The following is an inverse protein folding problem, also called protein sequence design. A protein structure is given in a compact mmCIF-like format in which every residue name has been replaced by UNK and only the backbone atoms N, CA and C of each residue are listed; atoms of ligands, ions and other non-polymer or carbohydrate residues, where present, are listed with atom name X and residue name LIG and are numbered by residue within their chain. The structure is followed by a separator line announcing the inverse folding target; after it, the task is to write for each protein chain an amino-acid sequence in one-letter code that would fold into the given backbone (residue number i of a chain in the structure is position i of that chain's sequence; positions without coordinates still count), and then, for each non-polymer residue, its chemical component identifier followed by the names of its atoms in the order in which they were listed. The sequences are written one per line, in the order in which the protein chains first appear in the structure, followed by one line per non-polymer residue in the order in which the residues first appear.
data_IF_280481060392
#
_entry.id   IF_280481060392
#
_cell.length_a   1.000
_cell.length_b   1.000
_cell.length_c   1.000
_cell.angle_alpha   90.00
_cell.angle_beta   90.00
_cell.angle_gamma   90.00
#
_symmetry.space_group_name_H-M   'P 1'
#
loop_
_entity.id
_entity.type
_entity.pdbx_description
1 polymer ?
#
# COMPACT_ATOMS: atom_id res chain seq x y z
N UNK A 1 -1.26 -11.30 18.52
CA UNK A 1 -1.48 -10.27 17.20
C UNK A 1 -2.25 -9.25 17.66
N UNK A 2 -1.79 -8.08 17.16
CA UNK A 2 -1.92 -6.57 17.26
C UNK A 2 -3.83 -6.78 16.05
N UNK A 3 -4.72 -6.21 16.30
CA UNK A 3 -5.42 -6.10 15.72
C UNK A 3 -5.15 -4.99 14.50
N UNK A 4 -4.42 -5.12 12.81
CA UNK A 4 -3.71 -4.25 12.25
C UNK A 4 -5.34 -3.37 12.14
N UNK A 5 -5.19 -2.04 12.50
CA UNK A 5 -6.27 -1.07 12.40
C UNK A 5 -6.28 -1.17 10.61
N UNK A 6 -7.46 -1.26 10.18
CA UNK A 6 -7.74 -0.85 9.09
C UNK A 6 -8.95 -0.26 8.51
N UNK A 7 -8.72 1.03 7.81
CA UNK A 7 -9.50 1.82 7.31
C UNK A 7 -10.96 1.64 7.71
N UNK A 8 -12.11 2.11 7.88
CA UNK A 8 -13.04 1.38 8.63
C UNK A 8 -14.48 1.21 7.18
N UNK A 9 -13.92 1.51 5.72
CA UNK A 9 -14.66 0.88 4.74
C UNK A 9 -13.58 0.79 3.36
N UNK A 10 -13.46 -0.39 2.57
CA UNK A 10 -12.81 -0.08 1.35
C UNK A 10 -11.37 -0.59 1.56
N UNK A 11 -10.98 -1.49 2.82
CA UNK A 11 -9.75 -1.74 2.62
C UNK A 11 -9.75 -3.44 3.51
N UNK A 12 -9.34 -4.06 3.19
CA UNK A 12 -8.86 -5.68 3.30
C UNK A 12 -7.53 -5.73 3.84
N UNK A 13 -7.32 -6.46 4.62
CA UNK A 13 -5.79 -6.99 5.07
C UNK A 13 -5.75 -8.57 5.38
N UNK A 14 -6.36 -9.21 4.79
CA UNK A 14 -6.43 -10.57 4.99
C UNK A 14 -5.42 -10.86 4.09
N UNK A 15 -5.05 -11.98 3.97
CA UNK A 15 -3.67 -12.61 3.75
C UNK A 15 -3.76 -13.21 2.14
N UNK A 16 -4.83 -13.91 1.89
CA UNK A 16 -5.83 -14.52 0.55
C UNK A 16 -5.72 -13.44 -0.12
N UNK A 17 -6.14 -12.17 -0.05
CA UNK A 17 -6.56 -10.72 -1.08
C UNK A 17 -4.22 -10.30 -1.02
N UNK A 18 -3.60 -9.96 -0.10
CA UNK A 18 -2.22 -10.00 -0.24
C UNK A 18 -1.26 -10.61 -1.14
N UNK A 19 -1.36 -11.98 -0.98
CA UNK A 19 -0.87 -13.42 -1.28
C UNK A 19 -1.13 -13.27 -3.09
N UNK A 20 -1.81 -13.03 -3.56
CA UNK A 20 -1.69 -12.91 -4.88
C UNK A 20 -0.79 -12.19 -5.55
N UNK A 21 -0.25 -10.60 -4.88
CA UNK A 21 -0.18 -9.66 -5.16
C UNK A 21 1.69 -9.49 -4.51
N UNK A 22 1.77 -9.93 -2.95
CA UNK A 22 2.93 -9.98 -2.57
C UNK A 22 4.06 -11.10 -2.30
N UNK A 23 2.91 -12.34 -2.24
CA UNK A 23 3.49 -13.91 -1.84
C UNK A 23 4.79 -14.48 -2.04
N UNK A 24 5.09 -13.83 -3.51
CA UNK A 24 5.67 -14.32 -4.11
C UNK A 24 6.90 -13.24 -4.96
N UNK A 25 8.59 -13.33 -4.85
CA UNK A 25 8.91 -12.22 -5.71
C UNK A 25 8.57 -12.12 -7.14
N UNK A 26 8.07 -13.70 -7.82
CA UNK A 26 7.52 -13.11 -9.10
C UNK A 26 6.00 -12.15 -9.19
N UNK A 27 5.27 -12.07 -7.89
CA UNK A 27 4.42 -11.30 -8.18
C UNK A 27 4.03 -10.13 -8.49
N UNK A 28 3.07 -9.49 -8.68
CA UNK A 28 2.99 -7.78 -9.41
C UNK A 28 3.18 -7.07 -8.32
N UNK A 29 2.84 -6.80 -7.03
CA UNK A 29 3.64 -5.71 -6.51
C UNK A 29 4.73 -5.88 -5.95
N UNK A 30 5.56 -7.17 -6.38
CA UNK A 30 6.95 -7.46 -5.92
C UNK A 30 7.71 -7.03 -7.19
N UNK A 31 7.36 -7.52 -8.50
CA UNK A 31 7.91 -6.89 -9.26
C UNK A 31 7.89 -5.36 -9.73
N UNK A 32 7.06 -4.68 -9.65
CA UNK A 32 6.24 -3.64 -9.63
C UNK A 32 7.60 -2.60 -8.49
N UNK A 33 7.27 -2.95 -7.20
CA UNK A 33 8.19 -1.98 -6.28
C UNK A 33 10.14 -2.09 -6.65
N UNK A 34 10.43 -3.50 -7.32
CA UNK A 34 11.74 -3.97 -7.42
C UNK A 34 12.09 -2.96 -8.49
N UNK A 35 11.36 -2.38 -9.02
CA UNK A 35 11.42 -1.46 -10.39
C UNK A 35 11.35 -0.22 -9.78
N UNK A 36 11.01 0.65 -8.62
CA UNK A 36 11.35 1.62 -7.71
C UNK A 36 12.63 1.59 -6.93
N UNK A 37 13.36 0.04 -6.74
CA UNK A 37 14.75 0.17 -6.02
C UNK A 37 14.06 -0.52 -4.78
N UNK A 38 12.78 -0.94 -4.58
CA UNK A 38 12.17 -1.27 -3.41
C UNK A 38 12.54 -3.20 -3.28
N UNK A 39 13.27 -3.88 -2.77
CA UNK A 39 13.43 -4.74 -2.64
C UNK A 39 13.04 -5.52 -1.92
N UNK A 40 12.47 -4.72 -0.44
CA UNK A 40 11.91 -5.58 0.76
C UNK A 40 10.21 -5.41 1.19
N UNK A 41 9.57 -5.03 0.22
CA UNK A 41 8.10 -4.66 0.47
C UNK A 41 7.03 -5.79 1.14
N UNK A 42 6.51 -5.80 1.89
CA UNK A 42 5.66 -6.40 2.56
C UNK A 42 3.82 -6.21 2.29
N UNK A 43 3.12 -6.51 1.61
CA UNK A 43 1.84 -5.96 1.58
C UNK A 43 1.18 -5.90 3.42
N UNK A 44 0.61 -4.61 3.12
CA UNK A 44 -0.15 -4.55 4.92
C UNK A 44 -1.47 -4.52 4.43
N UNK A 45 -1.83 -4.04 3.27
CA UNK A 45 -3.57 -4.02 2.87
C UNK A 45 -4.07 -3.59 1.34
N UNK A 46 -4.90 -3.95 0.66
CA UNK A 46 -5.59 -3.38 -0.30
C UNK A 46 -6.47 -3.26 -0.13
N UNK A 47 -6.94 -1.92 -1.04
CA UNK A 47 -8.67 -1.92 -1.26
C UNK A 47 -9.55 -3.50 -1.41
N UNK A 48 -10.41 -3.46 -1.18
CA UNK A 48 -11.36 -4.05 -1.27
C UNK A 48 -12.38 -4.34 -3.09
N UNK A 49 -12.31 -5.36 -3.29
CA UNK A 49 -12.69 -5.09 -4.94
C UNK A 49 -14.02 -4.50 -5.35
N UNK A 50 -15.09 -3.71 -3.94
CA UNK A 50 -15.97 -3.81 -4.17
C UNK A 50 -15.67 -2.15 -4.11
N UNK A 51 -14.46 -1.07 -3.38
CA UNK A 51 -14.16 0.25 -3.49
C UNK A 51 -13.90 0.73 -5.11
N UNK A 52 -13.90 0.18 -6.38
CA UNK A 52 -13.36 0.30 -7.54
C UNK A 52 -12.05 0.83 -7.83
N UNK A 53 -11.22 0.81 -6.32
CA UNK A 53 -9.95 1.22 -6.46
C UNK A 53 -9.24 -0.04 -6.32
N UNK A 54 -8.00 0.27 -6.71
CA UNK A 54 -6.65 -0.86 -7.41
C UNK A 54 -5.44 -0.56 -6.34
N UNK A 55 -6.03 -0.19 -5.23
CA UNK A 55 -4.21 0.07 -4.27
C UNK A 55 -3.88 -0.61 -2.92
N UNK A 56 -2.58 -0.71 -3.63
CA UNK A 56 -2.34 -1.34 -2.52
C UNK A 56 -1.46 -1.10 -1.46
N UNK A 57 -1.44 -0.56 0.06
CA UNK A 57 -0.42 -0.38 0.71
C UNK A 57 0.64 -1.46 0.86
N UNK A 58 1.57 -1.14 1.45
CA UNK A 58 3.10 -1.93 1.97
C UNK A 58 4.20 -1.02 2.42
N UNK A 59 4.67 -2.04 3.00
CA UNK A 59 5.67 -1.21 3.69
C UNK A 59 7.30 -1.96 3.51
N UNK A 60 8.11 -0.95 3.61
CA UNK A 60 9.35 -1.44 3.28
C UNK A 60 10.37 -0.65 4.41
N UNK A 61 11.00 -2.03 5.33
CA UNK A 61 11.52 -1.24 6.58
C UNK A 61 10.63 -0.59 7.25
N UNK A 62 11.05 0.37 7.92
CA UNK A 62 10.21 1.69 8.54
C UNK A 62 9.12 2.99 7.69
N UNK A 63 9.20 2.86 6.36
CA UNK A 63 8.20 3.70 5.67
C UNK A 63 7.24 3.27 4.47
N UNK A 64 6.24 3.74 4.81
CA UNK A 64 4.72 3.04 4.22
C UNK A 64 4.74 3.30 2.88
N UNK A 65 4.30 2.78 1.74
CA UNK A 65 4.25 3.14 0.34
C UNK A 65 3.04 2.35 0.11
N UNK A 66 2.36 3.17 -1.10
CA UNK A 66 1.04 2.96 -2.01
C UNK A 66 1.24 2.44 -3.08
N UNK A 67 0.82 1.52 -3.80
CA UNK A 67 0.89 1.10 -5.21
C UNK A 67 -0.37 1.39 -5.45
N UNK A 68 -0.40 1.93 -6.45
CA UNK A 68 -1.82 2.14 -7.40
C UNK A 68 -1.58 1.06 -8.52
N UNK A 69 -2.26 0.36 -9.09
CA UNK A 69 -1.94 -0.90 -9.88
C UNK A 69 -2.75 -0.20 -11.42
N UNK A 70 -3.90 0.62 -11.27
CA UNK A 70 -4.35 0.99 -11.91
C UNK A 70 -3.39 1.86 -13.29
N UNK A 71 -2.83 2.65 -12.15
CA UNK A 71 -1.63 3.86 -12.98
C UNK A 71 -0.46 3.08 -12.86
N UNK A 72 0.10 1.82 -12.55
CA UNK A 72 1.26 1.36 -12.08
C UNK A 72 2.05 2.31 -11.67
N UNK A 73 1.93 2.84 -10.73
CA UNK A 73 2.22 4.19 -9.81
C UNK A 73 2.77 3.96 -7.91
N UNK A 74 3.95 3.83 -7.81
CA UNK A 74 4.26 3.54 -6.73
C UNK A 74 4.12 5.13 -5.86
N UNK A 75 3.63 5.56 -4.94
CA UNK A 75 3.83 6.71 -3.99
C UNK A 75 4.22 5.98 -2.97
N UNK A 76 5.28 6.91 -2.67
CA UNK A 76 5.79 7.19 -0.86
C UNK A 76 4.89 7.88 0.24
N UNK A 77 4.47 7.31 1.16
CA UNK A 77 3.75 8.50 2.57
C UNK A 77 5.07 8.75 3.18
N UNK A 78 4.91 10.32 2.59
CA UNK A 78 5.92 11.02 3.76
C UNK A 78 5.41 11.50 5.16
N UNK A 79 3.65 11.49 5.56
CA UNK A 79 3.41 11.87 6.35
C UNK A 79 1.78 11.41 6.32
N UNK A 80 1.27 10.46 7.56
CA UNK A 80 1.69 10.27 8.46
C UNK A 80 2.92 9.30 8.65
N UNK A 81 3.55 8.84 9.65
CA UNK A 81 4.30 7.46 9.31
C UNK A 81 4.15 6.21 9.90
N UNK A 82 3.08 6.71 10.65
CA UNK A 82 2.66 5.52 11.53
C UNK A 82 1.58 4.82 10.86
N UNK A 83 1.07 3.71 10.74
CA UNK A 83 0.12 3.17 9.90
C UNK A 83 -1.47 3.44 10.35
N UNK A 84 -1.49 3.25 12.23
CA UNK A 84 -2.50 3.78 12.53
C UNK A 84 -3.50 5.27 12.19
N UNK A 85 -1.74 6.36 12.05
CA UNK A 85 -2.72 7.61 11.58
C UNK A 85 -3.23 7.75 10.09
N UNK A 86 -2.14 6.97 9.54
CA UNK A 86 -2.27 6.52 8.12
C UNK A 86 -3.91 6.33 7.80
N UNK A 87 -4.13 5.22 8.81
CA UNK A 87 -5.69 4.53 8.63
C UNK A 87 -6.81 5.65 8.99
N UNK A 88 -6.16 6.46 9.72
CA UNK A 88 -7.78 7.38 10.71
C UNK A 88 -7.52 8.64 9.76
N UNK A 89 -6.22 9.04 8.85
CA UNK A 89 -6.51 10.27 7.99
C UNK A 89 -7.18 9.63 6.49
N UNK A 90 -6.93 8.38 6.43
CA UNK A 90 -7.59 7.32 5.15
C UNK A 90 -9.46 7.64 5.31
N UNK A 91 -9.60 7.44 7.11
CA UNK A 91 -11.08 7.42 7.39
C UNK A 91 -11.43 8.48 7.31
N UNK A 92 -11.10 9.67 7.78
CA UNK A 92 -11.24 11.21 8.10
C UNK A 92 -11.24 11.62 6.69
N UNK A 93 -10.27 11.71 5.49
CA UNK A 93 -10.40 12.50 4.62
C UNK A 93 -9.91 11.33 2.95
N UNK A 94 -9.95 10.46 3.36
CA UNK A 94 -8.96 9.60 1.99
C UNK A 94 -8.13 9.68 1.75
N UNK A 95 -7.27 9.60 0.39
CA UNK A 95 -5.96 9.28 0.61
C UNK A 95 -5.14 10.51 0.22
N UNK A 96 -6.12 11.90 -0.18
CA UNK A 96 -5.36 12.81 -0.61
C UNK A 96 -6.06 13.89 0.91
N UNK A 97 -5.83 13.43 2.32
CA UNK A 97 -5.37 13.93 3.30
C UNK A 97 -3.80 13.50 3.70
N UNK A 98 -3.43 12.56 3.08
CA UNK A 98 -2.05 11.66 3.47
C UNK A 98 -1.31 12.88 2.67
N UNK A 99 -0.36 13.15 3.11
CA UNK A 99 1.61 13.31 2.24
C UNK A 99 1.54 12.08 1.59
N UNK A 100 1.96 12.08 -0.07
CA UNK A 100 1.98 11.43 -0.99
C UNK A 100 2.91 11.78 -1.69
N UNK A 101 4.33 11.39 -1.93
CA UNK A 101 5.13 11.39 -2.71
C UNK A 101 5.46 10.26 -3.82
N UNK A 102 5.12 10.84 -5.31
CA UNK A 102 5.13 9.73 -6.72
C UNK A 102 6.49 9.47 -6.86
N UNK A 103 7.09 8.00 -6.78
CA UNK A 103 8.24 7.61 -6.47
C UNK A 103 8.54 7.54 -8.43
N UNK A 104 9.82 7.78 -8.68
CA UNK A 104 10.38 7.78 -9.56
C UNK A 104 11.05 6.26 -10.05
N UNK A 105 10.52 5.66 -11.24
CA UNK A 105 11.50 4.03 -11.36
C UNK A 105 12.74 4.36 -11.09
N UNK A 106 13.58 3.62 -10.93
CA UNK A 106 14.81 3.17 -10.79
C UNK A 106 15.31 2.74 -12.20
N UNK A 107 15.78 3.56 -13.08
CA UNK A 107 15.65 3.37 -14.30
C UNK A 107 17.68 3.03 -14.54
#
# INVERSE_FOLDING_TARGET
MAPQSLPKSGWSNSPDDLDDYWSTDESEGRLTTQGYGINSAMGVMCTEPESGEALHMFASGQTYYLWNQSDDQVLKIISPTNLESIVQQIDAGGLGSLELQVLEPSN
#
